data_IF_166428462241
#
_entry.id   IF_166428462241
#
_cell.length_a   1.000
_cell.length_b   1.000
_cell.length_c   1.000
_cell.angle_alpha   90.00
_cell.angle_beta   90.00
_cell.angle_gamma   90.00
#
_symmetry.space_group_name_H-M   'P 1'
#
loop_
_entity.id
_entity.type
_entity.pdbx_description
1 polymer ?
#
# COMPACT_ATOMS: atom_id res chain seq x y z
N UNK A 1 27.33 11.11 -8.06
CA UNK A 1 26.20 10.08 -6.80
C UNK A 1 25.33 10.36 -6.14
N UNK A 2 24.10 10.11 -6.26
CA UNK A 2 22.87 10.49 -5.18
C UNK A 2 23.02 9.89 -4.01
N UNK A 3 22.94 10.71 -2.83
CA UNK A 3 23.47 10.43 -1.42
C UNK A 3 22.04 10.16 -0.95
N UNK A 4 20.61 10.89 -1.31
CA UNK A 4 19.83 10.68 -0.78
C UNK A 4 18.54 8.49 -1.56
N UNK A 5 18.22 8.55 -0.42
CA UNK A 5 17.64 7.22 -0.98
C UNK A 5 16.19 7.05 -1.32
N UNK A 6 15.65 6.49 -2.12
CA UNK A 6 14.03 6.55 -2.97
C UNK A 6 13.42 5.01 -2.18
N UNK A 7 12.40 5.67 -1.56
CA UNK A 7 11.55 4.87 -1.04
C UNK A 7 10.40 4.76 -1.98
N UNK A 8 9.86 3.35 -2.71
CA UNK A 8 8.53 3.33 -3.72
C UNK A 8 7.55 2.43 -3.00
N UNK A 9 6.53 3.21 -2.94
CA UNK A 9 5.41 1.82 -2.85
C UNK A 9 4.78 1.09 -3.81
N UNK A 10 4.86 -0.03 -3.82
CA UNK A 10 4.85 -1.35 -4.62
C UNK A 10 2.89 -1.79 -4.42
N UNK A 11 2.62 -1.81 -5.88
CA UNK A 11 1.24 -1.92 -6.08
C UNK A 11 0.70 -3.05 -7.14
N UNK A 12 -0.39 -3.26 -7.21
CA UNK A 12 -0.32 -4.15 -8.75
C UNK A 12 0.03 -3.67 -10.00
N UNK A 13 0.12 -2.69 -10.49
CA UNK A 13 0.61 -1.94 -11.58
C UNK A 13 2.38 -2.25 -11.84
N UNK A 14 2.91 -2.32 -10.44
CA UNK A 14 4.32 -2.40 -10.65
C UNK A 14 4.79 -3.48 -9.79
N UNK A 15 4.52 -4.76 -9.40
CA UNK A 15 4.89 -5.79 -8.64
C UNK A 15 5.38 -6.98 -10.02
N UNK A 16 5.38 -6.70 -11.14
CA UNK A 16 5.82 -7.35 -12.46
C UNK A 16 7.46 -7.04 -12.52
N UNK A 17 8.08 -8.55 -12.45
CA UNK A 17 9.22 -8.24 -12.52
C UNK A 17 10.08 -6.96 -13.31
N UNK A 18 9.31 -6.97 -14.63
CA UNK A 18 9.88 -6.12 -15.86
C UNK A 18 9.49 -4.46 -15.39
N UNK A 19 8.48 -4.13 -14.97
CA UNK A 19 8.01 -2.99 -13.93
C UNK A 19 8.87 -2.59 -12.82
N UNK A 20 9.76 -3.77 -11.81
CA UNK A 20 10.29 -3.74 -10.57
C UNK A 20 11.93 -3.39 -11.34
N UNK A 21 12.29 -4.10 -12.54
CA UNK A 21 13.51 -3.50 -12.86
C UNK A 21 14.07 -2.30 -13.30
N UNK A 22 12.59 -1.90 -14.01
CA UNK A 22 12.63 -0.27 -14.14
C UNK A 22 12.78 0.64 -13.25
N UNK A 23 12.20 0.84 -12.57
CA UNK A 23 12.09 1.22 -10.56
C UNK A 23 13.49 0.83 -9.94
N UNK A 24 14.07 0.11 -10.31
CA UNK A 24 15.16 -0.11 -9.41
C UNK A 24 16.21 0.73 -10.27
N UNK A 25 16.21 0.23 -11.97
CA UNK A 25 17.20 1.09 -12.50
C UNK A 25 17.07 2.52 -12.59
N UNK A 26 15.75 3.29 -11.99
CA UNK A 26 15.32 4.46 -12.12
C UNK A 26 15.70 5.34 -10.51
N UNK A 27 16.19 4.32 -9.55
CA UNK A 27 16.85 4.43 -8.52
C UNK A 27 16.05 4.11 -7.58
N UNK A 28 15.30 3.52 -7.11
CA UNK A 28 14.61 2.54 -5.76
C UNK A 28 15.29 2.23 -4.91
N UNK A 29 15.36 2.12 -3.83
CA UNK A 29 16.39 1.87 -2.71
C UNK A 29 15.56 0.74 -1.78
N UNK A 30 14.16 1.53 -1.29
CA UNK A 30 13.38 0.46 -0.67
C UNK A 30 11.97 0.27 -1.18
N UNK A 31 11.63 -1.07 -1.08
CA UNK A 31 10.42 -1.66 -1.57
C UNK A 31 9.20 -0.95 -0.19
N UNK A 32 8.39 -0.15 -0.20
CA UNK A 32 7.16 -0.10 0.99
C UNK A 32 6.38 -1.04 0.04
N UNK A 33 5.48 -1.71 1.61
CA UNK A 33 4.79 -2.46 1.23
C UNK A 33 3.85 -2.06 2.41
N UNK A 34 2.58 -1.42 2.17
CA UNK A 34 1.47 -0.68 2.65
C UNK A 34 0.87 -2.04 2.96
N UNK A 35 0.08 -1.99 4.23
CA UNK A 35 -0.68 -3.13 4.79
C UNK A 35 -2.05 -2.52 5.12
N UNK A 36 -2.38 -1.48 4.77
CA UNK A 36 -3.68 -0.62 4.57
C UNK A 36 -4.07 -1.61 3.33
N UNK A 37 -3.61 -2.20 2.51
CA UNK A 37 -4.24 -2.77 1.25
C UNK A 37 -3.39 -4.18 0.59
N UNK A 38 -4.36 -4.85 0.54
CA UNK A 38 -3.41 -6.21 -0.52
C UNK A 38 -3.74 -6.86 0.85
N UNK A 39 -3.37 -8.77 0.12
CA UNK A 39 -3.48 -9.75 1.04
C UNK A 39 -1.88 -10.18 1.23
N UNK A 40 -1.40 -11.29 2.15
CA UNK A 40 0.07 -11.71 2.32
C UNK A 40 -0.18 -12.40 1.30
N UNK A 41 -0.67 -13.10 0.43
CA UNK A 41 -0.10 -13.71 -0.76
C UNK A 41 0.57 -12.43 -2.16
N UNK A 42 -0.28 -11.73 -1.81
CA UNK A 42 -0.25 -10.40 -2.94
C UNK A 42 1.45 -9.69 -2.47
N UNK A 43 1.37 -9.50 -1.35
CA UNK A 43 2.73 -9.41 -0.54
C UNK A 43 4.17 -10.48 -0.48
N UNK A 44 3.85 -11.28 -0.60
CA UNK A 44 4.59 -12.12 -0.63
C UNK A 44 5.49 -12.52 -1.88
N UNK A 45 3.95 -12.45 -3.13
CA UNK A 45 5.16 -12.54 -4.64
C UNK A 45 5.98 -11.21 -4.71
N UNK A 46 5.50 -9.68 -4.24
CA UNK A 46 6.39 -8.81 -4.45
C UNK A 46 7.46 -8.93 -3.50
N UNK A 47 7.96 -9.59 -2.76
CA UNK A 47 9.02 -10.23 -1.70
C UNK A 47 9.85 -10.68 -2.83
N UNK A 48 9.15 -11.96 -2.98
CA UNK A 48 9.62 -13.18 -3.83
C UNK A 48 10.46 -12.29 -5.20
N UNK A 49 9.71 -11.53 -5.64
CA UNK A 49 9.93 -11.03 -6.92
C UNK A 49 11.76 -9.95 -7.04
N UNK A 50 11.13 -9.09 -6.04
CA UNK A 50 12.71 -8.63 -5.52
C UNK A 50 14.23 -9.47 -5.03
N UNK A 51 13.38 -10.57 -4.48
CA UNK A 51 14.52 -11.63 -4.32
C UNK A 51 15.51 -12.15 -5.03
N UNK A 52 14.59 -12.34 -6.30
CA UNK A 52 14.88 -12.94 -7.60
C UNK A 52 15.94 -12.02 -7.81
N UNK A 53 15.12 -10.98 -8.06
CA UNK A 53 16.10 -9.82 -9.39
C UNK A 53 17.99 -9.52 -8.27
N UNK A 54 17.40 -9.82 -6.69
CA UNK A 54 18.83 -9.19 -6.29
C UNK A 54 19.73 -10.54 -6.48
N UNK A 55 19.07 -11.47 -6.49
CA UNK A 55 19.99 -12.65 -6.57
C UNK A 55 20.51 -12.36 -7.87
N UNK A 56 20.06 -12.31 -9.67
CA UNK A 56 20.26 -12.52 -10.38
C UNK A 56 20.83 -11.31 -10.53
N UNK A 57 21.24 -9.98 -10.08
CA UNK A 57 21.77 -8.98 -10.25
C UNK A 57 23.09 -8.69 -9.40
N UNK A 58 22.57 -9.38 -8.08
CA UNK A 58 23.90 -8.80 -7.28
C UNK A 58 23.60 -7.52 -6.10
N UNK A 59 22.89 -6.82 -6.26
CA UNK A 59 22.48 -5.19 -6.05
C UNK A 59 21.71 -5.60 -4.78
N UNK A 60 21.92 -4.80 -3.75
CA UNK A 60 20.91 -5.16 -2.86
C UNK A 60 20.19 -3.84 -2.54
N UNK A 61 18.75 -4.07 -2.05
CA UNK A 61 17.35 -3.47 -1.50
C UNK A 61 16.89 -3.90 -0.23
N UNK A 62 16.44 -2.89 -0.14
CA UNK A 62 15.69 -2.92 1.16
C UNK A 62 14.40 -3.25 0.66
N UNK A 63 13.29 -3.69 1.97
CA UNK A 63 12.03 -3.94 2.35
C UNK A 63 11.48 -3.12 3.47
N UNK A 64 10.89 -3.19 3.27
CA UNK A 64 9.99 -1.80 4.35
C UNK A 64 8.27 -2.44 4.53
N UNK A 65 8.04 -2.62 5.80
CA UNK A 65 6.75 -3.06 6.20
C UNK A 65 6.07 -2.03 6.79
N UNK A 66 5.18 -1.33 5.77
CA UNK A 66 4.42 -0.37 6.57
C UNK A 66 3.01 -1.02 7.27
N UNK A 67 2.75 -0.50 8.37
CA UNK A 67 1.55 -1.44 9.00
C UNK A 67 0.78 0.19 8.98
N UNK A 68 -0.72 -0.89 8.87
CA UNK A 68 -1.96 0.07 8.92
C UNK A 68 -2.28 1.23 10.12
N UNK A 69 -2.13 0.80 11.03
CA UNK A 69 -1.88 1.73 12.58
C UNK A 69 -3.46 1.78 13.02
N UNK A 70 -3.53 2.17 14.15
CA UNK A 70 -5.27 2.62 14.68
C UNK A 70 -5.55 3.29 13.94
N UNK A 71 -7.18 3.42 13.46
CA UNK A 71 -7.59 4.61 13.01
C UNK A 71 -9.53 4.61 13.16
N UNK A 72 -9.75 5.46 13.25
CA UNK A 72 -11.31 6.06 13.39
C UNK A 72 -12.08 6.10 11.93
N UNK A 73 -12.77 5.43 11.40
CA UNK A 73 -13.44 5.03 10.27
C UNK A 73 -14.99 5.37 10.47
N UNK A 74 -15.84 6.00 9.59
CA UNK A 74 -17.33 5.43 9.43
C UNK A 74 -17.23 4.19 8.70
N UNK A 75 -19.14 3.57 9.17
CA UNK A 75 -19.13 2.54 8.27
C UNK A 75 -19.69 2.50 7.03
N UNK A 76 -20.23 1.48 6.77
CA UNK A 76 -21.38 1.26 5.37
C UNK A 76 -22.56 2.41 5.49
N UNK A 77 -22.51 3.26 4.23
CA UNK A 77 -23.96 3.92 3.97
C UNK A 77 -24.73 2.63 3.28
N UNK A 78 -26.53 3.07 3.69
CA UNK A 78 -27.48 2.18 2.76
C UNK A 78 -27.20 1.94 1.52
N UNK A 79 -26.90 0.83 1.06
CA UNK A 79 -27.07 0.87 -0.52
C UNK A 79 -25.83 0.72 -1.24
N UNK A 80 -24.60 1.34 -0.08
CA UNK A 80 -23.54 1.68 -0.39
C UNK A 80 -23.73 3.50 -1.28
N UNK A 81 -24.63 4.01 -1.28
CA UNK A 81 -24.89 5.11 -1.71
C UNK A 81 -24.65 6.61 -0.64
N UNK A 82 -23.97 7.28 -1.33
CA UNK A 82 -23.47 8.95 -0.53
C UNK A 82 -24.94 9.58 -0.17
N UNK A 83 -24.47 9.93 0.54
CA UNK A 83 -25.66 10.82 1.33
C UNK A 83 -25.11 12.43 1.23
N UNK A 84 -25.99 13.07 1.12
CA UNK A 84 -26.08 14.43 1.44
C UNK A 84 -26.38 15.05 2.72
N UNK A 85 -24.92 16.14 3.33
CA UNK A 85 -25.41 16.69 4.55
C UNK A 85 -25.67 18.14 4.23
N UNK A 86 -26.82 18.47 5.64
CA UNK A 86 -27.55 19.32 4.94
C UNK A 86 -27.04 20.64 6.22
N UNK A 87 -26.71 21.56 6.30
CA UNK A 87 -26.56 22.70 7.58
C UNK A 87 -27.73 23.11 8.50
N UNK A 88 -27.51 22.15 10.11
CA UNK A 88 -28.19 22.17 10.80
C UNK A 88 -29.12 21.08 11.06
N UNK A 89 -28.65 19.90 9.89
CA UNK A 89 -29.37 18.62 10.13
C UNK A 89 -28.89 18.11 11.17
N UNK A 90 -29.44 17.35 12.25
CA UNK A 90 -29.08 16.31 13.00
C UNK A 90 -28.94 15.53 12.91
N UNK A 91 -27.40 14.99 12.99
CA UNK A 91 -27.02 13.70 12.87
C UNK A 91 -26.65 12.73 13.74
N UNK A 92 -26.65 11.46 14.03
CA UNK A 92 -26.30 10.55 15.13
C UNK A 92 -25.20 9.76 14.67
N UNK A 93 -24.16 10.06 14.84
CA UNK A 93 -23.14 9.09 15.20
C UNK A 93 -22.77 7.72 16.30
N UNK A 94 -23.03 6.30 15.97
CA UNK A 94 -23.53 5.36 16.98
C UNK A 94 -21.89 4.59 16.98
N UNK A 95 -21.80 3.97 18.11
CA UNK A 95 -20.83 3.12 18.53
C UNK A 95 -21.02 1.59 18.20
N UNK A 96 -22.27 1.59 17.76
CA UNK A 96 -23.14 0.46 17.83
C UNK A 96 -22.79 -0.04 15.92
N UNK A 97 -21.72 -1.24 15.60
CA UNK A 97 -21.73 -1.48 14.77
C UNK A 97 -22.45 -2.29 13.73
N UNK A 98 -23.53 -2.75 13.98
CA UNK A 98 -24.77 -3.28 13.34
C UNK A 98 -25.52 -2.35 12.67
N UNK A 99 -25.54 -1.43 12.70
CA UNK A 99 -26.34 -0.25 12.46
C UNK A 99 -26.15 0.17 10.78
#
# INVERSE_FOLDING_TARGET
MKKTKMVCTIGPKSEQREKMEQLLNAGMNVMRLNFSHGDFEEHGGRISNLEAIMKDTGRIFAIMLDTRGPEIRTGTLEGGQEIQLVTGQRITVTTDSTV
#
